data_IF_351118452202
#
_entry.id   IF_351118452202
#
_cell.length_a   1.000
_cell.length_b   1.000
_cell.length_c   1.000
_cell.angle_alpha   90.00
_cell.angle_beta   90.00
_cell.angle_gamma   90.00
#
_symmetry.space_group_name_H-M   'P 1'
#
loop_
_entity.id
_entity.type
_entity.pdbx_description
1 polymer ?
#
# COMPACT_ATOMS: atom_id res chain seq x y z
N UNK A 1 -28.14 -13.20 -27.42
CA UNK A 1 -28.01 -12.50 -25.78
C UNK A 1 -29.17 -11.40 -26.02
N UNK A 2 -30.07 -11.24 -25.55
CA UNK A 2 -30.61 -10.22 -25.19
C UNK A 2 -30.99 -9.58 -23.70
N UNK A 3 -30.89 -8.20 -24.39
CA UNK A 3 -31.54 -7.32 -22.57
C UNK A 3 -33.20 -7.55 -22.68
N UNK A 4 -33.32 -7.37 -21.43
CA UNK A 4 -34.75 -6.98 -20.64
C UNK A 4 -34.79 -5.88 -20.10
N UNK A 5 -36.17 -5.31 -20.20
CA UNK A 5 -36.31 -3.82 -19.92
C UNK A 5 -35.64 -3.24 -18.41
N UNK A 6 -35.46 -4.30 -17.74
CA UNK A 6 -34.55 -4.07 -16.02
C UNK A 6 -32.97 -4.18 -16.37
N UNK A 7 -32.43 -4.57 -17.21
CA UNK A 7 -31.26 -4.70 -17.65
C UNK A 7 -30.22 -5.92 -17.01
N UNK A 8 -31.19 -6.87 -17.18
CA UNK A 8 -31.06 -8.36 -17.30
C UNK A 8 -30.65 -8.77 -18.50
N UNK A 9 -29.83 -9.51 -18.50
CA UNK A 9 -28.99 -10.69 -19.57
C UNK A 9 -30.10 -11.70 -19.54
N UNK A 10 -30.90 -11.99 -20.80
CA UNK A 10 -31.29 -13.27 -20.56
C UNK A 10 -31.34 -14.09 -22.26
N UNK A 11 -31.60 -15.69 -22.54
CA UNK A 11 -31.76 -16.10 -23.51
C UNK A 11 -32.82 -16.25 -23.69
N UNK A 12 -33.53 -16.34 -25.10
CA UNK A 12 -34.73 -17.06 -25.38
C UNK A 12 -35.18 -18.22 -25.21
N UNK A 13 -36.27 -18.79 -24.69
CA UNK A 13 -36.01 -20.56 -25.03
C UNK A 13 -35.95 -20.58 -26.55
N UNK A 14 -35.50 -21.83 -26.15
CA UNK A 14 -35.37 -22.93 -27.67
C UNK A 14 -37.21 -23.18 -28.12
N UNK A 15 -36.73 -22.21 -29.36
CA UNK A 15 -38.55 -22.75 -30.19
C UNK A 15 -38.64 -23.80 -29.99
N UNK A 16 -37.68 -25.07 -30.41
CA UNK A 16 -38.05 -26.49 -30.22
C UNK A 16 -38.24 -27.06 -29.57
N UNK A 17 -37.80 -26.55 -28.02
CA UNK A 17 -38.29 -27.48 -26.67
C UNK A 17 -38.97 -26.67 -25.74
N UNK A 18 -39.54 -26.30 -25.60
CA UNK A 18 -40.72 -25.58 -25.31
C UNK A 18 -40.12 -25.56 -24.12
N UNK A 19 -38.94 -24.92 -23.69
CA UNK A 19 -38.21 -24.97 -22.58
C UNK A 19 -38.90 -24.18 -21.22
N UNK A 20 -39.48 -23.97 -19.91
CA UNK A 20 -38.99 -22.77 -19.15
C UNK A 20 -37.77 -22.20 -19.32
N UNK A 21 -37.34 -20.74 -19.30
CA UNK A 21 -36.98 -19.41 -19.45
C UNK A 21 -36.21 -19.84 -17.74
N UNK A 22 -35.09 -20.38 -17.77
CA UNK A 22 -34.30 -20.31 -16.51
C UNK A 22 -33.91 -19.35 -16.71
N UNK A 23 -33.73 -18.87 -14.93
CA UNK A 23 -33.03 -17.47 -15.24
C UNK A 23 -31.33 -18.01 -15.63
N UNK A 24 -30.48 -17.02 -16.21
CA UNK A 24 -29.32 -17.33 -16.28
C UNK A 24 -28.18 -17.26 -14.72
N UNK A 25 -27.53 -18.62 -14.81
CA UNK A 25 -26.55 -19.01 -13.83
C UNK A 25 -25.94 -17.79 -13.75
N UNK A 26 -25.70 -17.66 -11.99
CA UNK A 26 -25.11 -16.51 -11.78
C UNK A 26 -23.62 -16.53 -12.29
N UNK A 27 -23.00 -15.53 -12.57
CA UNK A 27 -21.39 -15.34 -12.99
C UNK A 27 -20.96 -15.66 -11.93
N UNK A 28 -20.27 -16.79 -11.90
CA UNK A 28 -18.83 -17.22 -10.88
C UNK A 28 -17.41 -16.95 -11.60
N UNK A 29 -16.58 -15.76 -10.82
CA UNK A 29 -15.64 -15.57 -10.88
C UNK A 29 -14.51 -16.66 -11.57
N UNK A 30 -13.88 -16.83 -12.41
CA UNK A 30 -12.90 -17.80 -12.48
C UNK A 30 -11.68 -17.16 -11.72
N UNK A 31 -10.76 -18.06 -11.47
CA UNK A 31 -9.05 -17.56 -10.33
C UNK A 31 -8.47 -16.64 -10.74
N UNK A 32 -8.44 -16.76 -12.35
CA UNK A 32 -7.50 -15.18 -13.02
C UNK A 32 -8.36 -14.16 -12.78
N UNK A 33 -9.60 -13.96 -13.04
CA UNK A 33 -10.17 -12.66 -12.47
C UNK A 33 -9.97 -12.41 -11.36
N UNK A 34 -10.38 -13.41 -10.65
CA UNK A 34 -10.19 -12.93 -8.37
C UNK A 34 -8.71 -12.67 -8.91
N UNK A 35 -7.67 -13.12 -9.21
CA UNK A 35 -6.37 -12.76 -8.77
C UNK A 35 -6.10 -11.22 -9.28
N UNK A 36 -6.36 -11.09 -10.65
CA UNK A 36 -6.31 -9.59 -11.15
C UNK A 36 -7.13 -8.63 -10.71
N UNK A 37 -8.41 -9.04 -10.19
CA UNK A 37 -8.79 -7.90 -9.04
C UNK A 37 -8.71 -7.83 -7.82
N UNK A 38 -7.96 -8.69 -7.10
CA UNK A 38 -7.43 -8.40 -5.99
C UNK A 38 -6.10 -8.06 -6.23
N UNK A 39 -5.29 -8.08 -7.15
CA UNK A 39 -4.10 -7.58 -6.90
C UNK A 39 -4.19 -6.00 -7.61
N UNK A 40 -5.08 -5.64 -7.79
CA UNK A 40 -5.51 -3.85 -8.28
C UNK A 40 -5.92 -3.47 -6.71
N UNK A 41 -7.08 -4.33 -5.85
CA UNK A 41 -7.62 -4.03 -4.78
C UNK A 41 -6.60 -3.80 -3.94
N UNK A 42 -5.20 -4.81 -3.74
CA UNK A 42 -3.90 -4.71 -3.21
C UNK A 42 -2.83 -3.29 -3.38
N UNK A 43 -2.79 -3.08 -4.64
CA UNK A 43 -2.31 -1.33 -5.08
C UNK A 43 -2.82 -0.71 -5.03
N UNK A 44 -4.32 -0.58 -4.84
CA UNK A 44 -5.03 1.18 -4.25
C UNK A 44 -4.94 0.93 -3.05
N UNK A 45 -4.86 0.39 -1.98
CA UNK A 45 -4.61 -0.05 -0.66
C UNK A 45 -3.31 -0.15 -0.20
N UNK A 46 -2.32 -0.34 -1.12
CA UNK A 46 -1.12 0.31 -0.63
C UNK A 46 -0.75 1.87 -1.33
N UNK A 47 -1.02 2.36 -2.64
CA UNK A 47 -1.02 3.66 -2.81
C UNK A 47 -2.33 4.57 -1.73
N UNK A 48 -2.84 4.19 -1.00
CA UNK A 48 -3.63 5.01 -0.17
C UNK A 48 -2.73 4.86 0.84
N UNK A 49 -2.20 4.10 1.74
CA UNK A 49 -1.19 3.65 2.26
C UNK A 49 0.34 4.72 2.36
N UNK A 50 0.77 4.54 1.16
CA UNK A 50 1.63 5.55 1.03
C UNK A 50 1.35 7.39 1.01
N UNK A 51 0.08 7.46 0.74
CA UNK A 51 -0.32 8.59 -0.01
C UNK A 51 -0.76 9.23 1.79
N UNK A 52 -1.07 8.52 2.35
CA UNK A 52 -1.68 8.62 3.51
C UNK A 52 -0.76 9.63 4.65
N UNK A 53 0.77 9.14 4.17
CA UNK A 53 2.47 9.74 4.86
C UNK A 53 2.86 8.89 5.90
N UNK A 54 3.46 9.87 6.62
CA UNK A 54 4.85 9.21 7.44
C UNK A 54 4.64 10.56 8.57
N UNK A 55 4.72 9.84 9.84
CA UNK A 55 4.93 11.06 11.16
C UNK A 55 6.13 10.74 11.02
N UNK A 56 6.86 11.92 11.45
CA UNK A 56 8.16 12.40 11.55
C UNK A 56 8.79 13.17 13.02
N UNK A 57 10.01 12.79 13.71
CA UNK A 57 10.24 13.16 14.85
C UNK A 57 11.43 14.08 14.29
N UNK A 58 11.58 15.44 14.21
CA UNK A 58 12.31 16.24 14.20
C UNK A 58 13.50 16.40 15.38
N UNK A 59 14.62 17.18 15.17
CA UNK A 59 15.50 17.50 15.75
C UNK A 59 15.05 17.73 17.14
N UNK A 60 14.19 19.01 17.08
CA UNK A 60 13.77 19.68 18.38
C UNK A 60 12.93 18.74 19.39
N UNK A 61 13.15 17.48 19.04
CA UNK A 61 11.33 16.78 19.53
C UNK A 61 10.13 16.47 19.42
N UNK A 62 10.07 17.76 18.00
CA UNK A 62 8.37 17.78 17.57
C UNK A 62 8.45 16.89 16.61
N UNK A 63 6.92 16.37 16.53
CA UNK A 63 6.53 15.08 15.39
C UNK A 63 5.75 16.06 14.66
N UNK A 64 5.56 15.75 13.15
CA UNK A 64 5.32 16.72 12.24
C UNK A 64 4.47 15.50 11.03
N UNK A 65 3.62 15.61 10.71
CA UNK A 65 3.07 14.71 9.27
C UNK A 65 3.18 14.87 8.28
N UNK A 66 3.44 14.13 7.19
CA UNK A 66 3.66 14.09 5.83
C UNK A 66 3.22 13.76 5.18
N UNK A 67 2.18 13.85 4.31
CA UNK A 67 1.58 13.31 2.90
C UNK A 67 2.79 13.07 1.70
N UNK A 68 2.65 11.53 1.50
CA UNK A 68 3.39 11.61 0.03
C UNK A 68 2.83 10.76 -0.80
N UNK A 69 1.97 12.22 -1.28
CA UNK A 69 1.40 11.95 -3.00
C UNK A 69 2.66 11.70 -3.87
N UNK A 70 2.27 11.75 -5.05
CA UNK A 70 3.32 11.35 -6.23
C UNK A 70 4.25 12.44 -6.26
N UNK A 71 3.22 13.98 -5.94
CA UNK A 71 4.04 15.35 -5.87
C UNK A 71 5.10 15.91 -4.89
N UNK A 72 4.54 15.03 -3.70
CA UNK A 72 5.06 14.94 -2.24
C UNK A 72 6.20 14.64 -2.56
N UNK A 73 6.48 13.01 -3.21
CA UNK A 73 7.73 12.30 -3.29
C UNK A 73 8.79 12.81 -4.22
N UNK A 74 8.53 13.56 -4.72
CA UNK A 74 9.36 14.53 -6.14
C UNK A 74 9.91 15.75 -5.95
N UNK A 75 8.78 16.16 -4.67
CA UNK A 75 9.53 17.36 -3.97
C UNK A 75 10.52 16.83 -3.26
N UNK A 76 10.31 16.01 -2.59
CA UNK A 76 11.06 15.40 -1.42
C UNK A 76 12.66 14.80 -2.20
N UNK A 77 12.54 14.56 -3.06
CA UNK A 77 13.48 13.87 -3.24
C UNK A 77 14.27 15.19 -4.48
N UNK A 78 13.51 16.41 -4.73
CA UNK A 78 14.42 17.57 -4.89
C UNK A 78 14.93 17.83 -3.85
N UNK A 79 14.30 18.09 -2.62
CA UNK A 79 15.15 18.13 -1.57
C UNK A 79 16.35 17.89 -1.15
N UNK A 80 16.12 16.14 -1.37
CA UNK A 80 17.41 15.05 -1.06
C UNK A 80 18.65 15.64 -2.24
N UNK A 81 18.36 16.09 -3.76
CA UNK A 81 19.59 16.37 -4.34
C UNK A 81 20.14 17.97 -3.76
N UNK A 82 19.11 18.63 -3.62
CA UNK A 82 19.52 19.97 -2.93
C UNK A 82 20.53 19.62 -1.62
N UNK A 83 20.17 18.93 -0.81
CA UNK A 83 21.11 18.33 0.25
C UNK A 83 22.35 17.77 -0.05
N UNK A 84 22.42 17.28 -1.05
CA UNK A 84 23.45 16.50 -1.55
C UNK A 84 24.62 17.55 -2.09
N UNK A 85 23.95 18.97 -2.88
CA UNK A 85 24.62 19.87 -3.42
C UNK A 85 25.49 20.98 -2.00
N UNK A 86 24.55 20.39 -0.90
CA UNK A 86 25.30 21.12 0.53
C UNK A 86 23.84 22.17 1.24
N UNK A 87 22.76 22.37 0.51
CA UNK A 87 22.48 23.38 1.22
C UNK A 87 21.77 23.56 2.57
N UNK A 88 21.90 24.20 3.24
CA UNK A 88 21.58 24.21 4.61
C UNK A 88 20.67 24.21 5.57
N UNK A 89 19.51 25.22 4.59
CA UNK A 89 18.46 25.26 4.82
C UNK A 89 17.50 25.49 3.88
N UNK A 90 16.05 24.43 4.02
CA UNK A 90 15.14 24.02 2.91
C UNK A 90 13.98 24.13 3.09
N UNK A 91 13.28 25.24 2.30
CA UNK A 91 11.87 25.50 2.47
C UNK A 91 11.19 24.22 2.15
N UNK A 92 9.91 23.77 3.07
CA UNK A 92 9.17 22.59 3.03
C UNK A 92 8.11 22.96 4.14
N UNK A 93 6.65 22.21 4.00
CA UNK A 93 5.60 22.27 5.01
C UNK A 93 5.45 20.75 5.17
N UNK A 94 4.66 20.62 6.59
CA UNK A 94 4.41 19.67 6.89
C UNK A 94 2.36 19.88 7.08
N UNK A 95 2.01 18.69 6.85
CA UNK A 95 0.31 18.50 6.25
C UNK A 95 0.15 19.80 7.28
N UNK A 96 -1.27 20.25 7.08
CA UNK A 96 -1.77 21.39 7.19
C UNK A 96 -1.12 22.98 8.13
N UNK A 97 0.29 23.05 7.60
CA UNK A 97 1.42 23.96 8.35
C UNK A 97 1.51 24.84 7.26
N UNK A 98 1.93 25.90 7.65
CA UNK A 98 2.69 26.66 6.35
C UNK A 98 3.94 26.64 6.34
N UNK A 99 4.52 26.56 5.16
CA UNK A 99 5.44 26.98 4.62
C UNK A 99 6.68 27.41 5.18
N UNK A 100 7.78 26.35 5.97
CA UNK A 100 9.12 27.10 6.74
C UNK A 100 10.44 26.48 6.09
N UNK A 101 11.28 26.98 6.86
CA UNK A 101 12.93 26.59 6.96
C UNK A 101 12.72 25.27 7.61
N UNK A 102 13.44 24.19 7.17
CA UNK A 102 14.00 23.14 8.05
C UNK A 102 15.32 23.19 7.90
N UNK A 103 15.79 22.80 8.92
CA UNK A 103 17.27 22.49 8.59
C UNK A 103 17.89 21.06 8.16
N UNK A 104 19.26 21.30 7.75
CA UNK A 104 19.50 20.38 6.67
C UNK A 104 19.30 18.67 7.47
N UNK A 105 19.55 19.24 8.86
CA UNK A 105 19.62 17.89 9.45
C UNK A 105 18.20 17.43 9.65
N UNK A 106 16.97 18.20 9.99
CA UNK A 106 15.91 17.95 9.82
C UNK A 106 15.04 17.36 8.66
N UNK A 107 15.89 18.04 7.34
CA UNK A 107 15.23 17.53 5.88
C UNK A 107 15.86 16.39 5.66
N UNK A 108 16.87 15.84 5.84
CA UNK A 108 17.31 14.53 5.72
C UNK A 108 16.90 13.62 6.45
N UNK A 109 16.11 13.77 7.97
CA UNK A 109 15.59 12.73 8.59
C UNK A 109 14.04 12.60 8.20
N UNK A 110 13.23 14.19 7.89
CA UNK A 110 12.37 13.89 6.71
C UNK A 110 12.40 13.09 5.38
N UNK A 111 13.37 13.42 4.76
CA UNK A 111 13.34 12.36 3.02
C UNK A 111 13.84 11.06 3.39
N UNK A 112 14.68 10.81 4.34
CA UNK A 112 15.01 9.53 4.97
C UNK A 112 13.49 8.65 5.08
N UNK A 113 13.11 9.18 6.10
CA UNK A 113 11.75 8.60 6.80
C UNK A 113 10.67 8.61 5.43
N UNK A 114 10.60 9.42 4.31
CA UNK A 114 9.61 9.18 3.69
C UNK A 114 9.81 8.46 2.83
N UNK A 115 11.44 7.98 2.31
CA UNK A 115 11.61 7.07 0.92
C UNK A 115 11.56 5.48 1.90
N UNK A 116 11.86 5.04 2.94
CA UNK A 116 11.97 4.24 3.78
C UNK A 116 10.72 3.82 3.81
N UNK A 117 9.29 4.95 4.11
CA UNK A 117 8.01 4.27 4.37
C UNK A 117 7.36 3.92 2.63
N UNK A 118 7.88 4.60 1.67
CA UNK A 118 7.47 4.52 0.23
C UNK A 118 7.96 2.86 -0.03
N UNK A 119 9.38 2.73 0.07
CA UNK A 119 10.02 1.51 -0.05
C UNK A 119 9.62 0.35 0.57
N UNK A 120 9.14 0.66 1.78
CA UNK A 120 8.60 -0.66 2.99
C UNK A 120 7.04 -0.77 1.96
N UNK A 121 6.27 -0.06 2.21
CA UNK A 121 4.75 0.23 1.18
C UNK A 121 4.99 -0.44 0.17
N UNK A 122 5.82 -0.15 -0.84
CA UNK A 122 5.95 -1.16 -2.48
C UNK A 122 6.47 -2.68 -2.37
N UNK A 123 7.87 -2.85 -1.42
CA UNK A 123 7.99 -4.10 -1.23
C UNK A 123 7.38 -4.89 -0.65
N UNK A 124 6.05 -4.61 0.02
CA UNK A 124 5.20 -5.42 0.45
C UNK A 124 3.89 -5.55 -0.44
N UNK A 125 3.61 -4.10 -1.18
CA UNK A 125 2.70 -4.75 -2.15
C UNK A 125 3.45 -6.08 -2.84
N UNK A 126 4.51 -5.81 -3.23
CA UNK A 126 5.03 -6.54 -4.36
C UNK A 126 4.92 -8.10 -3.77
N UNK A 127 5.42 -8.24 -2.35
CA UNK A 127 4.95 -9.78 -2.13
C UNK A 127 3.60 -10.27 -1.34
N UNK A 128 2.47 -9.00 -1.83
CA UNK A 128 1.25 -9.81 -1.62
C UNK A 128 1.02 -9.94 -3.30
N UNK A 129 1.38 -9.56 -3.93
CA UNK A 129 0.89 -9.82 -5.62
C UNK A 129 1.67 -10.76 -5.93
N UNK A 130 3.08 -11.28 -5.34
CA UNK A 130 3.52 -12.87 -5.84
C UNK A 130 2.84 -14.07 -5.28
N UNK A 131 2.37 -13.60 -3.66
CA UNK A 131 1.60 -14.39 -3.12
C UNK A 131 -0.17 -14.54 -3.93
N UNK A 132 -0.84 -13.64 -4.46
CA UNK A 132 -2.15 -13.78 -4.94
C UNK A 132 -1.88 -14.39 -6.13
N UNK A 133 -0.63 -14.24 -6.64
CA UNK A 133 -0.26 -15.19 -7.83
C UNK A 133 -0.03 -16.55 -7.83
N UNK A 134 0.62 -17.04 -6.39
CA UNK A 134 1.15 -18.66 -6.36
C UNK A 134 -0.23 -19.07 -5.51
N UNK A 135 -1.72 -18.35 -5.54
CA UNK A 135 -2.51 -19.06 -4.78
C UNK A 135 -3.29 -19.99 -6.10
N UNK A 136 -3.84 -21.24 -5.80
CA UNK A 136 -4.37 -22.51 -6.38
C UNK A 136 -6.01 -22.49 -6.59
N UNK A 137 -6.55 -21.47 -5.17
CA UNK A 137 -7.95 -21.16 -5.32
C UNK A 137 -8.50 -20.53 -4.72
N UNK A 138 -9.57 -19.79 -5.04
CA UNK A 138 -10.56 -18.70 -5.33
C UNK A 138 -10.30 -18.02 -3.84
N UNK A 139 -10.80 -19.16 -2.81
CA UNK A 139 -10.69 -18.77 -1.25
C UNK A 139 -9.61 -18.41 -0.86
N UNK A 140 -8.51 -18.71 -1.33
CA UNK A 140 -7.21 -18.63 -0.91
C UNK A 140 -7.21 -16.99 -1.54
N UNK A 141 -7.52 -16.74 -2.74
CA UNK A 141 -7.13 -14.74 -2.99
C UNK A 141 -7.94 -14.08 -2.16
N UNK A 142 -9.14 -14.86 -1.87
CA UNK A 142 -10.29 -13.90 -0.81
C UNK A 142 -9.81 -13.36 0.37
N UNK A 143 -8.96 -14.66 0.75
CA UNK A 143 -8.68 -14.34 2.05
C UNK A 143 -7.27 -13.40 2.22
N UNK A 144 -7.01 -12.83 0.94
CA UNK A 144 -6.02 -12.28 1.19
C UNK A 144 -6.41 -10.78 1.52
N UNK A 145 -5.36 -10.06 2.61
CA UNK A 145 -6.39 -8.38 2.82
C UNK A 145 -4.35 -7.48 2.63
N UNK A 146 -4.77 -5.83 2.36
CA UNK A 146 -3.80 -5.75 2.71
C UNK A 146 -3.63 -5.03 4.20
N UNK A 147 -2.28 -5.52 4.45
CA UNK A 147 -2.18 -5.43 5.97
C UNK A 147 -2.00 -6.90 6.24
N UNK A 148 -2.38 -8.42 5.70
CA UNK A 148 -2.31 -9.40 6.19
C UNK A 148 -0.58 -9.65 6.26
N UNK A 149 0.04 -10.84 7.04
CA UNK A 149 1.33 -11.46 7.33
C UNK A 149 1.78 -12.34 6.27
N UNK A 150 2.36 -11.63 5.00
CA UNK A 150 2.90 -12.59 4.04
C UNK A 150 3.89 -13.59 4.58
N UNK A 151 3.22 -15.06 3.72
CA UNK A 151 4.14 -15.98 3.68
C UNK A 151 5.24 -16.32 3.60
N UNK A 152 6.18 -16.78 4.48
CA UNK A 152 8.00 -16.48 4.19
C UNK A 152 8.21 -17.01 2.73
N UNK A 153 7.53 -17.94 2.15
CA UNK A 153 7.44 -18.23 0.67
C UNK A 153 7.89 -17.21 -0.20
N UNK A 154 7.19 -16.24 -0.05
CA UNK A 154 6.56 -15.11 -0.91
C UNK A 154 7.41 -13.45 -0.31
N UNK A 155 7.70 -13.63 1.30
CA UNK A 155 8.81 -12.75 1.35
C UNK A 155 10.63 -12.63 0.46
N UNK A 156 11.19 -11.27 -0.04
CA UNK A 156 11.70 -11.35 -0.46
C UNK A 156 12.98 -10.76 0.97
N UNK A 157 14.62 -10.95 0.62
CA UNK A 157 15.54 -10.69 1.71
C UNK A 157 15.08 -9.42 2.14
N UNK A 158 14.66 -8.20 0.99
CA UNK A 158 14.28 -6.74 1.36
C UNK A 158 13.12 -6.70 2.65
N UNK A 159 12.00 -7.84 1.94
CA UNK A 159 11.01 -7.55 3.17
C UNK A 159 11.27 -8.40 4.60
N UNK A 160 11.83 -9.36 4.65
CA UNK A 160 12.51 -9.64 5.66
C UNK A 160 13.39 -9.13 6.03
N UNK A 161 14.23 -7.88 5.84
CA UNK A 161 14.97 -7.26 6.97
C UNK A 161 14.17 -5.99 7.82
N UNK A 162 13.06 -5.66 7.00
CA UNK A 162 12.11 -4.37 7.27
C UNK A 162 11.53 -5.23 8.61
N UNK A 163 10.83 -6.28 8.33
CA UNK A 163 9.93 -7.67 9.12
C UNK A 163 10.64 -7.18 10.57
N UNK A 164 12.48 -7.42 10.14
CA UNK A 164 12.78 -7.59 11.71
C UNK A 164 13.19 -6.39 12.53
N UNK A 165 13.75 -5.40 11.56
CA UNK A 165 13.96 -4.24 11.94
C UNK A 165 12.43 -3.89 12.88
N UNK A 166 11.25 -3.61 11.89
CA UNK A 166 10.05 -3.31 12.64
C UNK A 166 9.99 -4.36 14.29
N UNK A 167 10.07 -5.14 14.14
CA UNK A 167 9.89 -6.51 15.60
C UNK A 167 10.53 -6.04 16.59
N UNK A 168 12.23 -5.52 16.27
CA UNK A 168 13.25 -5.09 17.38
C UNK A 168 13.15 -3.61 17.48
N UNK A 169 12.14 -2.68 17.08
CA UNK A 169 11.49 -1.77 17.55
C UNK A 169 10.67 -1.83 18.00
N UNK A 170 9.71 -2.84 18.38
CA UNK A 170 8.44 -3.01 19.20
C UNK A 170 9.13 -3.82 20.56
N UNK A 171 10.10 -4.30 20.28
CA UNK A 171 10.12 -5.09 21.59
C UNK A 171 11.42 -4.38 22.48
N UNK A 172 12.14 -3.30 21.76
CA UNK A 172 12.94 -1.81 22.77
C UNK A 172 11.57 -1.05 23.63
N UNK A 173 10.73 -0.79 23.03
CA UNK A 173 9.36 -0.26 23.44
C UNK A 173 8.49 -1.19 24.36
N UNK A 174 9.09 -2.56 24.85
CA UNK A 174 8.19 -3.26 25.75
C UNK A 174 8.65 -3.67 27.27
N UNK A 175 10.43 -3.20 27.18
CA UNK A 175 11.44 -2.87 28.16
C UNK A 175 10.63 -1.78 29.22
N UNK A 176 10.38 -2.13 30.20
CA UNK A 176 10.40 -1.58 31.44
C UNK A 176 11.51 -0.49 32.04
N UNK A 177 11.28 0.75 31.77
CA UNK A 177 12.53 1.26 32.61
C UNK A 177 12.35 1.09 33.96
N UNK A 178 13.87 0.47 34.21
CA UNK A 178 14.05 -0.01 35.72
C UNK A 178 14.48 1.38 36.23
N UNK A 179 14.16 2.52 36.49
CA UNK A 179 14.84 3.45 37.52
C UNK A 179 15.04 2.93 38.73
N UNK A 180 16.72 3.29 39.02
CA UNK A 180 17.03 3.02 39.96
C UNK A 180 17.43 4.02 40.65
#
# INVERSE_FOLDING_TARGET
VYLSDDGSVYQPPDPDTGGEILPPEPYVPTLEELQVAKKREISQACETAIYSGVDVTLTDGSTEHFSLTEHDQLNLFGKQVQLAAGTTELEYHADGQPCRYYTAEDMQIITSAAMAYVSYHTTYCNAINMWIAGCESTEEVQAIYYGADVPEQYQSDVLKAYIATEKERAGDADEPQVTE
#
